data_IF_983422786270
#
_entry.id   IF_983422786270
#
_cell.length_a   1.000
_cell.length_b   1.000
_cell.length_c   1.000
_cell.angle_alpha   90.00
_cell.angle_beta   90.00
_cell.angle_gamma   90.00
#
_symmetry.space_group_name_H-M   'P 1'
#
loop_
_entity.id
_entity.type
_entity.pdbx_description
1 polymer ?
#
# COMPACT_ATOMS: atom_id res chain seq x y z
N UNK A 1 -11.31 25.63 2.84
CA UNK A 1 -11.61 24.52 1.79
C UNK A 1 -10.41 23.55 1.16
N UNK A 2 -9.38 23.91 0.31
CA UNK A 2 -8.15 22.99 -0.02
C UNK A 2 -7.35 22.87 1.26
N UNK A 3 -6.78 23.44 2.15
CA UNK A 3 -6.30 23.29 3.70
C UNK A 3 -6.85 22.93 4.30
N UNK A 4 -8.32 22.08 4.03
CA UNK A 4 -9.24 22.05 5.10
C UNK A 4 -9.21 20.58 4.64
N UNK A 5 -9.56 20.22 3.73
CA UNK A 5 -9.46 18.67 2.98
C UNK A 5 -8.05 17.97 3.15
N UNK A 6 -6.85 19.12 2.99
CA UNK A 6 -5.66 18.34 3.30
C UNK A 6 -5.49 18.29 5.03
N UNK A 7 -5.92 18.68 5.83
CA UNK A 7 -5.99 18.30 7.16
C UNK A 7 -6.68 17.54 7.74
N UNK A 8 -7.95 17.03 6.36
CA UNK A 8 -8.82 15.76 7.55
C UNK A 8 -8.21 14.64 7.01
N UNK A 9 -7.47 14.79 5.52
CA UNK A 9 -6.45 13.32 5.00
C UNK A 9 -5.62 13.03 5.76
N UNK A 10 -4.82 14.03 6.12
CA UNK A 10 -3.69 13.97 7.46
C UNK A 10 -4.22 13.22 8.48
N UNK A 11 -5.50 12.96 8.76
CA UNK A 11 -6.02 12.60 10.16
C UNK A 11 -6.71 10.94 9.94
N UNK A 12 -7.26 10.82 8.61
CA UNK A 12 -7.29 9.69 8.24
C UNK A 12 -6.33 8.48 7.77
N UNK A 13 -5.01 9.29 7.95
CA UNK A 13 -3.55 8.78 7.75
C UNK A 13 -3.01 8.03 8.73
N UNK A 14 -3.87 7.72 10.02
CA UNK A 14 -3.12 7.27 11.25
C UNK A 14 -3.78 6.58 12.11
N UNK A 15 -5.26 5.78 11.99
CA UNK A 15 -5.69 5.01 12.88
C UNK A 15 -4.96 3.51 13.41
N UNK A 16 -3.43 3.31 12.84
CA UNK A 16 -2.77 2.83 13.42
C UNK A 16 -1.36 3.05 14.43
N UNK A 17 -1.36 4.57 14.68
CA UNK A 17 -0.31 5.15 15.46
C UNK A 17 -1.19 6.02 16.52
N UNK A 18 -2.42 6.34 16.05
CA UNK A 18 -3.29 7.23 17.21
C UNK A 18 -3.40 7.39 18.24
N UNK A 19 -3.36 6.12 19.05
CA UNK A 19 -3.54 5.65 20.42
C UNK A 19 -2.53 6.00 21.29
N UNK A 20 -1.07 5.97 20.85
CA UNK A 20 0.12 6.64 21.58
C UNK A 20 0.39 8.26 20.77
N UNK A 21 -0.34 8.76 20.74
CA UNK A 21 -0.13 9.98 20.40
C UNK A 21 -0.74 11.25 20.69
N UNK A 22 -2.16 10.68 21.22
CA UNK A 22 -3.13 12.10 22.45
C UNK A 22 -2.12 12.21 23.42
N UNK A 23 -1.68 11.04 24.03
CA UNK A 23 -0.54 11.20 25.78
C UNK A 23 0.12 12.03 25.52
N UNK A 24 1.00 11.33 24.34
CA UNK A 24 2.61 13.06 23.95
C UNK A 24 2.19 13.80 23.55
N UNK A 25 1.15 14.11 22.88
CA UNK A 25 0.76 15.62 22.04
C UNK A 25 0.18 16.30 23.52
N UNK A 26 -0.14 15.73 24.69
CA UNK A 26 -1.45 16.30 25.77
C UNK A 26 -0.24 16.68 26.79
N UNK A 27 1.15 16.03 27.25
CA UNK A 27 2.39 16.51 27.73
C UNK A 27 3.17 17.27 26.90
N UNK A 28 2.69 17.72 25.74
CA UNK A 28 3.75 18.78 24.92
C UNK A 28 3.50 19.96 24.52
N UNK A 29 2.30 20.67 25.03
CA UNK A 29 1.76 21.98 25.24
C UNK A 29 2.53 22.88 26.26
N UNK A 30 4.27 23.18 25.97
CA UNK A 30 4.49 24.34 26.84
C UNK A 30 5.44 24.62 25.71
N UNK A 31 5.91 25.72 25.82
CA UNK A 31 6.13 26.56 24.80
C UNK A 31 7.25 26.86 24.01
N UNK A 32 7.04 27.18 22.48
CA UNK A 32 8.06 27.57 21.04
C UNK A 32 9.10 26.28 21.50
N UNK A 33 8.56 25.11 20.64
CA UNK A 33 9.36 24.13 19.97
C UNK A 33 9.66 24.88 18.73
N UNK A 34 11.63 25.20 18.36
CA UNK A 34 12.13 25.61 17.10
C UNK A 34 11.21 24.85 15.81
N UNK A 35 10.80 25.25 14.63
CA UNK A 35 11.07 24.61 13.46
C UNK A 35 11.65 23.59 12.87
N UNK A 36 12.59 23.28 13.46
CA UNK A 36 13.34 22.44 13.48
C UNK A 36 13.31 20.98 14.02
N UNK A 37 12.75 21.81 15.51
CA UNK A 37 12.34 20.68 16.37
C UNK A 37 10.86 19.61 15.76
N UNK A 38 9.75 20.26 15.21
CA UNK A 38 9.05 20.14 14.50
C UNK A 38 9.59 19.19 13.31
N UNK A 39 10.31 19.73 12.41
CA UNK A 39 11.11 18.97 11.20
C UNK A 39 11.54 17.90 11.67
N UNK A 40 12.16 17.59 13.12
CA UNK A 40 12.94 16.51 13.42
C UNK A 40 12.06 15.04 13.50
N UNK A 41 10.46 15.95 14.35
CA UNK A 41 9.66 14.92 14.92
C UNK A 41 9.01 14.21 13.59
N UNK A 42 8.47 15.06 12.75
CA UNK A 42 8.09 14.93 11.32
C UNK A 42 8.71 13.94 10.79
N UNK A 43 10.37 14.01 10.72
CA UNK A 43 11.07 13.14 10.49
C UNK A 43 11.46 11.78 10.73
N UNK A 44 10.71 11.56 12.40
CA UNK A 44 10.86 10.40 13.05
C UNK A 44 9.65 9.03 12.66
N UNK A 45 8.96 10.61 12.86
CA UNK A 45 7.16 9.91 12.63
C UNK A 45 7.14 8.85 11.37
N UNK A 46 7.42 9.81 10.26
CA UNK A 46 7.94 9.44 9.05
C UNK A 46 8.75 7.70 9.01
N UNK A 47 10.02 8.42 9.35
CA UNK A 47 10.51 6.90 9.46
C UNK A 47 10.20 5.44 10.10
N UNK A 48 9.29 5.48 10.91
CA UNK A 48 8.86 4.60 11.62
C UNK A 48 7.76 3.87 11.12
N UNK A 49 7.17 4.97 10.53
CA UNK A 49 5.14 4.42 9.16
C UNK A 49 6.48 3.70 8.31
N UNK A 50 7.82 3.72 7.58
CA UNK A 50 8.21 3.40 6.92
C UNK A 50 8.60 2.07 7.21
N UNK A 51 9.18 1.91 8.01
CA UNK A 51 9.78 1.19 9.22
C UNK A 51 9.02 -0.08 9.46
N UNK A 52 7.71 0.34 9.97
CA UNK A 52 6.55 -0.83 10.25
C UNK A 52 6.16 -1.56 9.04
N UNK A 53 6.01 -0.49 7.91
CA UNK A 53 5.50 -1.24 6.78
C UNK A 53 6.03 -2.26 6.21
N UNK A 54 7.61 -1.65 6.06
CA UNK A 54 8.29 -2.96 5.49
C UNK A 54 8.62 -3.95 6.34
N UNK A 55 8.54 -3.63 7.85
CA UNK A 55 8.20 -5.25 8.33
C UNK A 55 7.43 -5.82 8.14
N UNK A 56 5.61 -5.30 7.80
CA UNK A 56 5.25 -6.03 7.63
C UNK A 56 4.93 -6.52 6.81
N UNK A 57 5.11 -5.85 5.01
CA UNK A 57 5.63 -6.20 4.00
C UNK A 57 6.54 -7.71 4.12
N UNK A 58 7.75 -7.54 4.64
CA UNK A 58 8.37 -8.84 4.80
C UNK A 58 7.91 -9.68 5.73
N UNK A 59 7.18 -9.67 6.41
CA UNK A 59 6.18 -10.53 7.30
C UNK A 59 5.19 -11.77 6.04
N UNK A 60 4.54 -10.38 5.57
CA UNK A 60 3.83 -10.78 4.54
C UNK A 60 4.51 -11.82 2.86
N UNK A 61 6.29 -11.41 2.56
CA UNK A 61 6.25 -12.03 1.57
C UNK A 61 7.39 -12.93 2.17
N UNK A 62 7.37 -13.81 3.58
CA UNK A 62 7.71 -14.63 4.15
C UNK A 62 6.64 -15.63 4.16
N UNK A 63 5.36 -15.40 4.33
CA UNK A 63 4.18 -16.32 4.46
C UNK A 63 4.08 -16.61 3.40
N UNK A 64 3.97 -15.93 1.69
CA UNK A 64 3.92 -16.28 0.61
C UNK A 64 4.66 -17.14 -0.18
N UNK A 65 6.05 -16.66 0.29
CA UNK A 65 7.51 -17.98 0.07
C UNK A 65 7.23 -19.11 0.56
N UNK A 66 6.87 -18.99 1.88
CA UNK A 66 6.44 -20.41 2.77
C UNK A 66 5.43 -21.15 2.10
N UNK A 67 4.07 -20.43 1.98
CA UNK A 67 3.04 -20.86 0.66
C UNK A 67 3.41 -21.39 -0.68
N UNK A 68 3.98 -20.94 -1.37
CA UNK A 68 4.56 -21.40 -2.17
C UNK A 68 5.08 -22.48 -2.32
N UNK A 69 6.45 -22.77 -1.03
CA UNK A 69 7.00 -24.11 -0.91
C UNK A 69 6.17 -24.96 -0.62
N UNK A 70 5.42 -25.08 0.09
CA UNK A 70 4.36 -25.83 0.53
C UNK A 70 3.61 -26.19 -0.66
N UNK A 71 2.34 -25.46 -1.30
CA UNK A 71 1.72 -25.86 -2.71
C UNK A 71 2.62 -26.52 -3.53
N UNK A 72 4.26 -26.18 -3.93
CA UNK A 72 5.24 -27.01 -4.94
C UNK A 72 5.63 -28.19 -3.95
N UNK A 73 5.51 -28.57 -2.89
CA UNK A 73 5.57 -29.92 -2.00
C UNK A 73 7.03 -30.11 -2.63
N UNK A 74 7.88 -28.80 -3.20
CA UNK A 74 9.44 -28.90 -3.59
C UNK A 74 10.35 -27.82 -2.35
N UNK A 75 11.58 -28.31 -2.46
CA UNK A 75 12.40 -27.57 -2.11
C UNK A 75 13.23 -27.50 -2.63
N UNK A 76 13.63 -28.30 -3.66
CA UNK A 76 14.98 -27.64 -5.01
C UNK A 76 14.74 -26.28 -5.08
N UNK A 77 16.03 -26.31 -5.95
CA UNK A 77 16.57 -25.20 -6.05
C UNK A 77 15.52 -24.01 -7.56
N UNK A 78 15.15 -25.18 -7.86
CA UNK A 78 13.82 -24.78 -9.00
C UNK A 78 13.02 -24.23 -8.25
N UNK A 79 11.87 -25.39 -7.04
CA UNK A 79 11.24 -24.44 -6.21
C UNK A 79 11.04 -23.69 -5.56
N UNK A 80 12.36 -22.98 -5.22
CA UNK A 80 12.92 -21.79 -4.10
C UNK A 80 12.99 -20.99 -5.02
N UNK A 81 13.13 -20.66 -6.76
CA UNK A 81 13.63 -19.99 -7.41
C UNK A 81 12.01 -19.90 -7.84
N UNK A 82 10.61 -20.53 -8.30
CA UNK A 82 9.58 -20.53 -8.53
C UNK A 82 8.80 -19.60 -7.32
N UNK A 83 8.66 -20.23 -6.51
CA UNK A 83 8.16 -19.28 -5.02
C UNK A 83 8.47 -17.89 -4.89
N UNK A 84 9.86 -17.98 -5.12
CA UNK A 84 10.45 -16.23 -5.41
C UNK A 84 9.52 -15.40 -6.37
N UNK A 85 9.36 -16.08 -7.60
CA UNK A 85 8.75 -15.63 -8.54
C UNK A 85 7.78 -15.20 -8.17
N UNK A 86 7.00 -16.20 -7.94
CA UNK A 86 5.44 -15.95 -6.98
C UNK A 86 5.51 -15.11 -6.24
N UNK A 87 6.06 -14.48 -5.28
CA UNK A 87 6.00 -13.59 -4.26
C UNK A 87 6.00 -12.23 -5.14
N UNK A 88 7.37 -12.22 -6.32
CA UNK A 88 7.71 -11.08 -6.41
C UNK A 88 6.10 -10.64 -7.32
N UNK A 89 5.83 -11.79 -7.95
CA UNK A 89 4.40 -10.95 -9.09
C UNK A 89 3.58 -10.67 -8.18
N UNK A 90 2.94 -11.87 -7.42
CA UNK A 90 1.59 -11.44 -6.58
C UNK A 90 2.01 -9.83 -5.60
N UNK A 91 3.29 -9.65 -5.25
CA UNK A 91 3.70 -7.89 -4.58
C UNK A 91 3.52 -7.22 -5.49
N UNK A 92 4.41 -7.44 -6.35
CA UNK A 92 4.44 -6.50 -7.72
C UNK A 92 2.67 -5.99 -8.22
N UNK A 93 1.84 -7.27 -8.71
CA UNK A 93 0.74 -6.54 -9.11
C UNK A 93 -0.39 -6.08 -7.86
N UNK A 94 -0.24 -6.36 -6.14
CA UNK A 94 -0.84 -5.59 -5.35
C UNK A 94 -0.39 -4.36 -6.15
N UNK A 95 1.01 -3.49 -5.34
CA UNK A 95 1.14 -2.67 -5.50
C UNK A 95 1.21 -2.02 -6.81
N UNK A 96 1.01 -2.27 -7.81
CA UNK A 96 0.64 -1.93 -9.24
C UNK A 96 -1.32 -1.30 -9.22
N UNK A 97 -1.86 -2.11 -8.76
CA UNK A 97 -3.35 -2.14 -8.37
C UNK A 97 -3.38 -0.84 -7.95
N UNK A 98 -2.66 -0.18 -6.42
CA UNK A 98 -2.66 0.24 -6.09
C UNK A 98 -2.38 1.92 -6.23
N UNK A 99 -1.39 2.00 -7.04
CA UNK A 99 -0.73 2.63 -7.83
C UNK A 99 -1.35 3.71 -9.03
N UNK A 100 -2.52 2.37 -9.57
CA UNK A 100 -2.85 2.41 -11.05
C UNK A 100 -4.12 3.07 -10.33
N UNK A 101 -4.94 2.40 -8.93
CA UNK A 101 -6.17 2.92 -8.69
C UNK A 101 -6.29 4.49 -8.25
N UNK A 102 -5.24 5.04 -7.91
CA UNK A 102 -4.84 6.29 -7.88
C UNK A 102 -4.62 6.93 -8.98
N UNK A 103 -4.26 6.34 -10.14
CA UNK A 103 -4.71 7.27 -11.10
C UNK A 103 -5.51 7.06 -11.82
N UNK A 104 -6.68 6.22 -11.25
CA UNK A 104 -8.18 6.31 -12.32
C UNK A 104 -8.25 6.15 -13.77
N UNK A 105 -6.76 4.87 -13.97
CA UNK A 105 -6.85 4.32 -15.23
C UNK A 105 -7.77 3.57 -15.26
N UNK A 106 -8.39 2.29 -14.67
CA UNK A 106 -9.47 1.47 -14.90
C UNK A 106 -10.87 2.06 -13.89
N UNK A 107 -10.99 3.23 -13.42
CA UNK A 107 -12.43 3.57 -12.80
C UNK A 107 -13.30 3.86 -14.16
N UNK A 108 -13.29 4.01 -14.91
CA UNK A 108 -14.01 4.18 -16.22
C UNK A 108 -14.50 2.51 -16.07
N UNK A 109 -13.19 1.37 -16.44
CA UNK A 109 -14.12 0.05 -16.74
C UNK A 109 -14.75 -0.41 -15.23
N UNK A 110 -14.08 -0.40 -14.71
CA UNK A 110 -14.61 -0.83 -13.09
C UNK A 110 -16.41 -0.40 -12.61
N UNK A 111 -16.37 1.31 -12.93
CA UNK A 111 -17.99 1.72 -13.35
C UNK A 111 -18.73 1.03 -14.02
N UNK A 112 -18.22 1.53 -14.86
CA UNK A 112 -18.86 0.56 -16.32
C UNK A 112 -19.28 -1.15 -16.33
N UNK A 113 -18.77 -1.74 -15.68
CA UNK A 113 -19.00 -3.28 -15.52
C UNK A 113 -19.88 -3.40 -14.27
N UNK A 114 -19.38 -2.60 -13.14
CA UNK A 114 -20.72 -2.50 -11.86
C UNK A 114 -22.09 -1.73 -12.59
N UNK A 115 -22.31 -1.05 -13.12
CA UNK A 115 -23.34 -0.68 -13.91
C UNK A 115 -24.22 -0.98 -14.57
N UNK A 116 -23.34 -2.49 -15.69
CA UNK A 116 -23.73 -3.38 -16.26
C UNK A 116 -24.50 -4.84 -15.88
N UNK A 117 -23.68 -5.12 -14.45
CA UNK A 117 -24.41 -5.69 -13.53
C UNK A 117 -25.26 -5.05 -12.47
N UNK A 118 -25.36 -4.36 -12.33
CA UNK A 118 -26.45 -3.87 -11.46
C UNK A 118 -27.78 -3.48 -12.42
N UNK A 119 -27.40 -3.33 -13.83
CA UNK A 119 -28.64 -3.26 -14.39
C UNK A 119 -29.21 -5.00 -15.05
N UNK A 120 -28.29 -5.77 -14.77
CA UNK A 120 -28.84 -7.31 -15.15
C UNK A 120 -29.93 -7.56 -13.75
N UNK A 121 -29.31 -6.97 -12.51
CA UNK A 121 -30.16 -7.07 -11.57
C UNK A 121 -31.29 -6.53 -10.75
N UNK A 122 -31.33 -5.27 -12.18
CA UNK A 122 -32.74 -4.30 -12.38
C UNK A 122 -32.38 -3.19 -11.55
N UNK A 123 -31.11 -3.06 -10.71
CA UNK A 123 -30.65 -1.95 -9.98
C UNK A 123 -29.90 -1.06 -10.69
N UNK A 124 -30.37 0.49 -10.11
CA UNK A 124 -29.43 1.75 -10.26
C UNK A 124 -28.22 1.22 -9.66
N UNK A 125 -27.20 2.05 -10.23
CA UNK A 125 -25.97 3.02 -9.38
C UNK A 125 -26.39 3.79 -8.90
N UNK A 126 -25.68 3.95 -7.26
CA UNK A 126 -26.20 4.65 -6.35
C UNK A 126 -25.58 5.82 -6.83
N UNK A 127 -24.67 6.27 -7.48
CA UNK A 127 -23.48 7.42 -7.77
C UNK A 127 -23.27 7.13 -9.08
N UNK A 128 -23.18 8.93 -9.50
CA UNK A 128 -22.33 8.12 -11.27
C UNK A 128 -21.08 8.29 -10.86
N UNK A 129 -20.82 8.17 -12.26
CA UNK A 129 -19.34 7.99 -12.71
C UNK A 129 -18.12 9.26 -12.90
N UNK A 130 -19.13 10.69 -12.60
CA UNK A 130 -17.99 11.74 -12.11
C UNK A 130 -18.00 11.33 -10.64
N UNK A 131 -19.09 11.36 -9.78
CA UNK A 131 -18.89 11.44 -8.33
C UNK A 131 -18.07 10.21 -7.58
N UNK A 132 -18.05 9.13 -8.88
CA UNK A 132 -17.32 7.75 -8.85
C UNK A 132 -15.50 8.18 -8.79
N UNK A 133 -15.19 8.90 -9.63
CA UNK A 133 -13.94 9.47 -10.55
C UNK A 133 -13.09 10.38 -9.00
N UNK A 134 -14.26 11.30 -8.64
CA UNK A 134 -13.93 12.55 -7.88
C UNK A 134 -13.54 11.70 -6.49
N UNK A 135 -14.45 11.20 -5.96
CA UNK A 135 -13.85 10.54 -4.89
C UNK A 135 -12.86 9.96 -4.91
N UNK A 136 -12.21 8.90 -5.86
CA UNK A 136 -10.75 8.15 -5.52
C UNK A 136 -9.96 9.49 -5.88
N UNK A 137 -9.60 10.64 -6.49
CA UNK A 137 -9.35 12.05 -6.29
C UNK A 137 -9.27 13.04 -4.56
N UNK A 138 -10.34 12.43 -4.00
CA UNK A 138 -10.40 13.36 -2.84
C UNK A 138 -9.92 12.67 -2.06
N UNK A 139 -10.21 11.58 -2.06
CA UNK A 139 -9.10 10.26 -1.04
C UNK A 139 -8.99 9.00 -1.87
N UNK A 140 -7.41 9.21 -1.99
CA UNK A 140 -6.42 8.47 -2.58
C UNK A 140 -5.68 7.57 -1.46
N UNK A 141 -5.57 6.08 -1.76
CA UNK A 141 -4.83 5.74 -1.51
C UNK A 141 -3.60 5.75 -0.72
N UNK A 142 -2.85 6.12 0.28
CA UNK A 142 -1.71 6.84 0.35
C UNK A 142 -0.32 6.34 0.21
N UNK A 143 0.45 7.53 -0.74
CA UNK A 143 1.47 7.50 -1.91
C UNK A 143 2.39 6.43 -1.37
N UNK A 144 2.66 6.13 0.34
CA UNK A 144 3.90 5.78 0.77
C UNK A 144 3.52 3.53 0.69
N UNK A 145 2.40 3.69 0.75
CA UNK A 145 1.81 1.98 0.85
C UNK A 145 2.22 1.27 -0.49
N UNK A 146 1.65 2.11 -1.84
CA UNK A 146 2.64 1.29 -3.28
C UNK A 146 3.97 1.60 -2.89
N UNK A 147 4.52 2.54 -2.85
CA UNK A 147 6.04 3.14 -2.72
C UNK A 147 7.00 1.82 -2.04
N UNK A 148 6.35 1.38 -0.66
CA UNK A 148 6.69 0.75 0.12
C UNK A 148 6.84 -0.85 -0.86
N UNK A 149 5.62 -1.14 -0.82
CA UNK A 149 5.49 -2.63 -1.64
C UNK A 149 6.11 -2.35 -2.98
N UNK A 150 6.77 -1.76 -3.87
CA UNK A 150 7.55 -1.51 -5.07
C UNK A 150 9.01 -1.72 -4.24
N UNK A 151 9.34 -1.26 -3.78
CA UNK A 151 10.62 -1.20 -2.75
C UNK A 151 11.41 -2.77 -2.32
N UNK A 152 10.08 -3.12 -1.59
CA UNK A 152 9.93 -4.78 -1.05
C UNK A 152 9.99 -5.42 -2.43
N UNK A 153 9.06 -5.44 -3.05
CA UNK A 153 9.09 -6.48 -4.42
C UNK A 153 10.81 -6.37 -5.52
N UNK A 154 10.78 -5.04 -5.80
CA UNK A 154 12.33 -5.33 -6.77
C UNK A 154 13.43 -5.40 -5.51
N UNK A 155 13.37 -5.48 -4.07
CA UNK A 155 14.79 -6.06 -3.46
C UNK A 155 14.36 -7.62 -3.62
N UNK A 156 13.23 -8.51 -3.28
CA UNK A 156 12.96 -9.80 -4.03
C UNK A 156 13.31 -10.16 -4.83
N UNK A 157 13.19 -8.99 -6.17
CA UNK A 157 13.35 -9.42 -7.49
C UNK A 157 14.79 -9.51 -7.72
N UNK A 158 15.92 -9.12 -7.20
CA UNK A 158 17.43 -9.64 -6.95
C UNK A 158 17.58 -10.79 -6.98
N UNK A 159 16.90 -11.53 -5.25
CA UNK A 159 18.11 -12.95 -5.58
C UNK A 159 17.04 -13.61 -6.54
N UNK A 160 15.82 -13.24 -7.02
CA UNK A 160 15.05 -14.31 -7.92
C UNK A 160 15.53 -14.47 -9.12
N UNK A 161 16.06 -13.15 -9.94
CA UNK A 161 17.11 -12.83 -11.11
C UNK A 161 18.17 -14.06 -10.91
N UNK A 162 18.99 -13.27 -9.77
CA UNK A 162 20.30 -14.10 -9.09
C UNK A 162 20.04 -15.46 -9.49
N UNK A 163 18.87 -16.10 -9.14
CA UNK A 163 18.68 -17.47 -9.30
C UNK A 163 18.37 -18.09 -10.12
N UNK A 164 17.77 -17.17 -11.07
CA UNK A 164 16.64 -17.75 -12.47
C UNK A 164 18.54 -18.06 -13.50
N UNK A 165 19.56 -16.98 -12.93
CA UNK A 165 20.76 -16.74 -14.45
C UNK A 165 21.60 -18.03 -13.44
N UNK A 166 21.59 -18.08 -12.58
CA UNK A 166 22.96 -19.69 -11.81
C UNK A 166 21.90 -20.46 -12.41
N UNK A 167 20.19 -20.56 -12.61
CA UNK A 167 19.87 -22.17 -13.31
C UNK A 167 19.81 -22.70 -14.24
N UNK A 168 20.10 -21.49 -15.58
CA UNK A 168 19.76 -21.35 -16.86
C UNK A 168 21.54 -21.00 -17.22
#
# INVERSE_FOLDING_TARGET
MKDEQKIMLDEQENFLIEDDLEEEISEAQAPKKSAEEIRKLKRRKAIKKHLISALVMTVVSILLFIFGLIWQNDTSLLAITDALWLVVVIEFFIGWTFFVYNLNIFSSIIYSTKSFFLMITGKKPKIDYYTYMKKIEDDPIPSYYYKVIFISTFILLIPAVLLLVIYF
#
